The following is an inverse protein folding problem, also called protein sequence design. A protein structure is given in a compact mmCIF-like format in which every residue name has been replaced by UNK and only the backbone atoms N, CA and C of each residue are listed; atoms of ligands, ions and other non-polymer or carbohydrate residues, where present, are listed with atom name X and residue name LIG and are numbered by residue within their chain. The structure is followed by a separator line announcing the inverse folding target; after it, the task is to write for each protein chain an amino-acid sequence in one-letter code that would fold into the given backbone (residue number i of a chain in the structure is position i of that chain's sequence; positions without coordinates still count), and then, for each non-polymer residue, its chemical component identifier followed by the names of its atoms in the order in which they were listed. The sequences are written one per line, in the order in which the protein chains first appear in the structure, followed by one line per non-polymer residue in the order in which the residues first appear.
data_IF_224354376256
#
_entry.id   IF_224354376256
#
_cell.length_a   1.000
_cell.length_b   1.000
_cell.length_c   1.000
_cell.angle_alpha   90.00
_cell.angle_beta   90.00
_cell.angle_gamma   90.00
#
_symmetry.space_group_name_H-M   'P 1'
#
loop_
_entity.id
_entity.type
_entity.pdbx_description
1 polymer ?
#
# COMPACT_ATOMS: atom_id res chain seq x y z
N UNK A 1 -25.06 11.28 -11.24
CA UNK A 1 -23.93 11.32 -11.32
C UNK A 1 -22.69 11.80 -10.21
N UNK A 2 -22.73 10.80 -9.48
CA UNK A 2 -21.79 11.61 -8.20
C UNK A 2 -20.28 12.01 -8.22
N UNK A 3 -20.22 12.71 -8.91
CA UNK A 3 -18.48 13.69 -8.16
C UNK A 3 -18.60 13.89 -7.63
N UNK A 4 -18.10 12.31 -6.98
CA UNK A 4 -17.73 12.64 -5.63
C UNK A 4 -16.16 13.63 -5.53
N UNK A 5 -16.05 14.26 -4.39
CA UNK A 5 -15.00 14.82 -4.32
C UNK A 5 -13.49 13.99 -4.07
N UNK A 6 -12.66 13.70 -4.65
CA UNK A 6 -11.75 12.53 -4.57
C UNK A 6 -10.86 13.20 -4.48
N UNK A 7 -9.92 13.16 -3.33
CA UNK A 7 -8.75 13.64 -2.41
C UNK A 7 -7.66 12.80 -2.96
N UNK A 8 -6.66 13.50 -4.01
CA UNK A 8 -5.61 12.75 -3.71
C UNK A 8 -4.05 12.86 -2.73
N UNK A 9 -4.44 12.24 -1.81
CA UNK A 9 -2.98 11.72 -0.81
C UNK A 9 -1.85 11.68 -0.97
N UNK A 10 -0.60 12.86 -1.40
CA UNK A 10 0.94 12.41 -1.34
C UNK A 10 1.60 11.29 -1.04
N UNK A 11 0.75 10.94 -0.01
CA UNK A 11 1.67 9.80 0.87
C UNK A 11 1.34 8.76 0.24
N UNK A 12 -0.68 8.86 0.37
CA UNK A 12 -0.93 7.28 -0.33
C UNK A 12 -0.15 6.88 -2.16
N UNK A 13 0.04 7.79 -2.62
CA UNK A 13 0.29 8.19 -4.13
C UNK A 13 1.51 7.46 -3.73
N UNK A 14 2.13 8.01 -3.09
CA UNK A 14 3.67 7.22 -3.00
C UNK A 14 4.33 6.06 -2.82
N UNK A 15 3.08 5.24 -1.93
CA UNK A 15 2.95 4.00 -1.87
C UNK A 15 2.76 2.77 -2.68
N UNK A 16 2.61 3.98 -4.20
CA UNK A 16 1.95 2.87 -5.23
C UNK A 16 3.13 2.97 -6.97
N UNK A 17 3.72 2.23 -7.23
CA UNK A 17 4.61 1.43 -8.25
C UNK A 17 3.74 2.62 -9.18
N UNK A 18 4.83 3.04 -9.92
CA UNK A 18 4.50 3.94 -11.02
C UNK A 18 4.11 3.17 -12.49
N UNK A 19 3.29 3.17 -13.30
CA UNK A 19 3.11 2.42 -14.77
C UNK A 19 4.67 3.26 -15.17
N UNK A 20 4.87 2.06 -16.38
CA UNK A 20 6.03 2.15 -17.60
C UNK A 20 4.75 2.59 -18.48
N UNK A 21 5.71 3.55 -19.30
CA UNK A 21 5.31 4.69 -20.31
C UNK A 21 3.97 3.94 -21.45
N UNK A 22 4.33 2.17 -21.41
CA UNK A 22 3.57 1.50 -22.17
C UNK A 22 2.38 1.41 -21.80
N UNK A 23 2.49 0.90 -20.28
CA UNK A 23 0.89 0.69 -19.69
C UNK A 23 0.21 1.56 -19.48
N UNK A 24 0.95 2.31 -19.02
CA UNK A 24 0.06 4.12 -19.24
C UNK A 24 -0.61 4.54 -20.61
N UNK A 25 -0.21 3.96 -21.50
CA UNK A 25 -0.50 4.26 -22.94
C UNK A 25 -1.45 3.70 -23.71
N UNK A 26 -1.59 2.09 -22.72
CA UNK A 26 -2.69 0.38 -23.01
C UNK A 26 -3.71 1.10 -22.23
N UNK A 27 -3.46 1.76 -20.97
CA UNK A 27 -4.26 1.85 -19.86
C UNK A 27 -5.21 3.11 -20.34
N UNK A 28 -4.63 3.87 -20.96
CA UNK A 28 -5.42 5.58 -21.59
C UNK A 28 -6.41 4.95 -22.47
N UNK A 29 -5.99 4.45 -23.47
CA UNK A 29 -6.57 3.60 -25.06
C UNK A 29 -7.74 2.80 -24.50
N UNK A 30 -7.60 1.47 -23.05
CA UNK A 30 -8.98 1.09 -22.36
C UNK A 30 -9.73 1.69 -21.77
N UNK A 31 -9.25 3.48 -21.07
CA UNK A 31 -10.44 3.88 -20.54
C UNK A 31 -10.91 4.50 -21.81
N UNK A 32 -10.60 4.91 -22.85
CA UNK A 32 -11.20 5.87 -24.10
C UNK A 32 -12.19 4.84 -24.58
N UNK A 33 -11.69 3.82 -24.95
CA UNK A 33 -12.79 3.23 -25.73
C UNK A 33 -13.93 2.24 -24.82
N UNK A 34 -13.59 2.20 -23.38
CA UNK A 34 -14.41 1.73 -22.81
C UNK A 34 -15.22 1.98 -21.46
N UNK A 35 -15.05 3.01 -21.52
CA UNK A 35 -15.02 3.97 -19.98
C UNK A 35 -14.09 3.21 -18.91
N UNK A 36 -14.21 4.10 -18.04
CA UNK A 36 -13.73 3.38 -16.61
C UNK A 36 -14.35 2.34 -16.16
N UNK A 37 -14.37 1.08 -16.34
CA UNK A 37 -14.65 0.03 -15.73
C UNK A 37 -14.69 -0.50 -14.45
N UNK A 38 -13.72 -0.32 -13.52
CA UNK A 38 -13.45 -0.32 -12.12
C UNK A 38 -13.42 0.68 -11.65
N UNK A 39 -14.31 0.48 -10.24
CA UNK A 39 -14.28 1.97 -9.42
C UNK A 39 -13.43 2.10 -8.83
N UNK A 40 -12.99 3.49 -8.70
CA UNK A 40 -11.82 3.72 -8.09
C UNK A 40 -12.09 3.86 -6.10
N UNK A 41 -10.89 3.19 -5.51
CA UNK A 41 -10.72 3.11 -4.31
C UNK A 41 -11.08 4.20 -3.45
N UNK A 42 -11.61 4.59 -2.70
CA UNK A 42 -11.04 5.64 -1.71
C UNK A 42 -11.52 5.28 0.07
N UNK A 43 -10.74 6.11 0.77
CA UNK A 43 -11.30 5.77 2.03
C UNK A 43 -11.46 7.48 2.58
N UNK A 44 -12.82 7.80 3.10
CA UNK A 44 -12.94 8.94 3.06
C UNK A 44 -13.01 10.28 2.23
N UNK A 45 -13.24 9.70 1.43
CA UNK A 45 -12.86 10.49 0.19
C UNK A 45 -11.24 10.26 -0.49
N UNK A 46 -10.40 10.04 0.45
CA UNK A 46 -9.17 10.10 0.15
C UNK A 46 -8.90 8.77 -0.80
N UNK A 47 -8.47 8.76 -1.89
CA UNK A 47 -7.99 7.80 -2.77
C UNK A 47 -6.67 6.80 -2.39
N UNK A 48 -7.25 6.02 -2.62
CA UNK A 48 -6.16 4.83 -2.46
C UNK A 48 -5.69 4.04 -3.51
N UNK A 49 -6.55 3.71 -4.19
CA UNK A 49 -6.50 2.57 -5.34
C UNK A 49 -7.40 3.36 -6.74
N UNK A 50 -6.10 2.89 -7.83
CA UNK A 50 -6.75 3.84 -9.75
C UNK A 50 -6.24 5.11 -9.60
N UNK A 51 -4.69 5.70 -9.10
CA UNK A 51 -4.53 6.64 -9.42
C UNK A 51 -4.16 7.38 -10.98
N UNK A 52 -3.76 6.50 -11.59
CA UNK A 52 -3.64 6.60 -12.66
C UNK A 52 -4.78 6.76 -13.64
N UNK A 53 -6.49 5.29 -13.12
CA UNK A 53 -7.67 5.75 -13.70
C UNK A 53 -8.04 7.12 -13.36
N UNK A 54 -8.16 8.09 -12.47
CA UNK A 54 -8.63 9.09 -11.90
C UNK A 54 -7.46 9.88 -12.88
N UNK A 55 -6.74 10.27 -13.18
CA UNK A 55 -5.79 11.23 -13.97
C UNK A 55 -6.42 10.96 -15.03
N UNK A 56 -6.65 9.75 -16.46
CA UNK A 56 -6.96 9.67 -17.23
C UNK A 56 -8.68 10.50 -17.35
N UNK A 57 -9.33 9.65 -16.44
CA UNK A 57 -10.58 9.66 -16.65
C UNK A 57 -10.82 11.98 -16.03
N UNK A 58 -9.92 12.42 -15.76
CA UNK A 58 -10.21 13.46 -14.93
C UNK A 58 -10.04 14.32 -16.29
N UNK A 59 -8.64 14.22 -17.24
CA UNK A 59 -7.77 14.54 -18.58
C UNK A 59 -9.13 14.63 -19.67
N UNK A 60 -9.79 13.06 -19.80
CA UNK A 60 -10.57 13.10 -20.90
C UNK A 60 -11.97 12.80 -20.48
N UNK A 61 -12.71 14.22 -19.03
CA UNK A 61 -14.26 13.89 -18.92
C UNK A 61 -14.97 12.70 -19.12
N UNK A 62 -14.14 11.50 -18.66
CA UNK A 62 -14.87 10.10 -18.35
C UNK A 62 -15.19 9.93 -16.94
N UNK A 63 -16.82 9.78 -16.88
CA UNK A 63 -16.95 9.49 -16.55
C UNK A 63 -16.62 7.97 -15.32
N UNK A 64 -15.93 8.04 -14.41
CA UNK A 64 -15.87 7.01 -12.94
C UNK A 64 -16.83 6.85 -11.76
N UNK A 65 -17.11 5.83 -10.75
CA UNK A 65 -17.21 5.21 -9.79
C UNK A 65 -16.11 5.33 -8.69
N UNK A 66 -16.90 5.85 -7.52
CA UNK A 66 -16.11 5.17 -6.30
C UNK A 66 -16.56 4.52 -5.35
N UNK A 67 -15.91 3.86 -4.81
CA UNK A 67 -16.17 2.49 -3.77
C UNK A 67 -15.43 2.92 -2.22
N UNK A 68 -16.15 3.54 -1.55
CA UNK A 68 -15.51 3.51 -0.37
C UNK A 68 -15.06 2.67 0.62
N UNK A 69 -14.42 2.39 1.41
CA UNK A 69 -13.98 1.30 2.54
C UNK A 69 -13.15 1.69 3.22
N UNK A 70 -14.04 1.04 4.59
CA UNK A 70 -14.31 1.19 5.99
C UNK A 70 -12.61 0.37 6.62
N UNK A 71 -12.05 1.51 7.12
CA UNK A 71 -10.81 0.97 7.73
C UNK A 71 -10.57 2.19 8.76
N UNK A 72 -9.77 1.34 9.78
CA UNK A 72 -9.65 2.02 11.02
C UNK A 72 -9.06 3.72 11.38
N UNK A 73 -8.13 3.53 10.61
CA UNK A 73 -7.06 4.14 10.91
C UNK A 73 -6.21 4.72 9.42
N UNK A 74 -5.01 5.64 9.34
CA UNK A 74 -4.68 5.96 7.96
C UNK A 74 -3.47 4.98 8.15
N UNK A 75 -2.58 4.39 9.33
CA UNK A 75 -1.92 2.99 8.83
C UNK A 75 -2.40 1.86 8.36
N UNK A 76 -3.97 1.74 8.64
CA UNK A 76 -4.65 0.53 8.42
C UNK A 76 -4.84 0.60 6.41
N UNK A 77 -5.07 1.97 6.55
CA UNK A 77 -5.63 2.47 4.99
C UNK A 77 -3.98 2.02 4.19
N UNK A 78 -3.05 2.42 4.50
CA UNK A 78 -1.19 2.30 3.98
C UNK A 78 -0.96 0.83 3.89
N UNK A 79 -1.44 -0.09 4.69
CA UNK A 79 -1.30 -1.74 4.91
C UNK A 79 -2.12 -1.79 3.78
N UNK A 80 -3.38 -1.42 3.96
CA UNK A 80 -4.32 -1.94 2.82
C UNK A 80 -3.84 -1.86 1.14
N UNK A 81 -3.51 -0.50 0.98
CA UNK A 81 -2.95 -0.06 -0.29
C UNK A 81 -1.88 -1.05 -0.93
N UNK A 82 -0.89 -1.03 0.66
CA UNK A 82 0.74 -2.10 -0.23
C UNK A 82 0.15 -3.77 -0.39
N UNK A 83 -1.26 -4.19 0.41
CA UNK A 83 -1.56 -5.67 0.72
C UNK A 83 -1.89 -5.35 -1.23
N UNK A 84 -2.72 -4.52 -1.76
CA UNK A 84 -3.73 -4.09 -2.57
C UNK A 84 -2.27 -4.77 -4.17
N UNK A 85 -0.91 -4.04 -3.87
CA UNK A 85 0.05 -3.68 -5.15
C UNK A 85 0.87 -4.88 -4.50
N UNK A 86 0.72 -5.48 -3.40
CA UNK A 86 1.40 -7.14 -3.32
C UNK A 86 0.94 -7.93 -4.05
N UNK A 87 -0.55 -7.91 -4.29
CA UNK A 87 -1.45 -9.01 -5.02
C UNK A 87 -1.05 -8.75 -6.77
N UNK A 88 -0.83 -7.69 -7.34
CA UNK A 88 -0.64 -7.79 -8.68
C UNK A 88 0.93 -8.56 -9.04
N UNK A 89 0.45 -8.57 -10.43
CA UNK A 89 1.20 -9.83 -10.99
C UNK A 89 2.79 -8.97 -11.73
N UNK A 90 2.37 -8.06 -11.69
CA UNK A 90 3.48 -7.25 -12.76
C UNK A 90 4.52 -6.43 -11.74
N UNK A 91 5.02 -6.80 -10.55
CA UNK A 91 5.61 -6.32 -9.82
C UNK A 91 6.90 -6.59 -9.88
N UNK A 92 8.22 -5.89 -10.04
CA UNK A 92 9.33 -6.27 -10.07
C UNK A 92 10.21 -7.07 -8.58
N UNK A 93 10.87 -8.03 -8.37
CA UNK A 93 11.46 -8.23 -7.15
C UNK A 93 11.67 -7.32 -6.10
N UNK A 94 12.09 -5.91 -6.56
CA UNK A 94 12.58 -4.74 -5.96
C UNK A 94 11.29 -3.82 -5.09
N UNK A 95 10.53 -3.97 -6.09
CA UNK A 95 9.19 -3.35 -5.65
C UNK A 95 8.53 -4.47 -4.78
N UNK A 96 8.68 -5.58 -4.53
CA UNK A 96 8.06 -6.40 -3.63
C UNK A 96 8.99 -6.46 -2.76
N UNK A 97 9.98 -6.07 -2.55
CA UNK A 97 11.16 -6.17 -1.47
C UNK A 97 10.94 -4.86 -0.56
N UNK A 98 10.44 -3.64 -1.54
CA UNK A 98 9.94 -2.32 -0.48
C UNK A 98 8.74 -2.40 0.01
N UNK A 99 7.73 -2.84 -0.71
CA UNK A 99 6.33 -3.09 -0.30
C UNK A 99 6.49 -3.92 0.91
N UNK A 100 6.95 -5.43 0.99
CA UNK A 100 6.92 -5.88 2.61
C UNK A 100 7.70 -5.39 3.53
N UNK A 101 8.57 -4.32 3.33
CA UNK A 101 9.68 -3.93 4.30
C UNK A 101 8.84 -2.91 4.70
N UNK A 102 7.87 -2.00 3.89
CA UNK A 102 7.41 -1.06 4.67
C UNK A 102 6.46 -0.98 5.23
N UNK A 103 5.30 -2.81 4.85
CA UNK A 103 4.32 -3.21 6.08
C UNK A 103 5.32 -3.89 7.31
N UNK A 104 6.24 -4.10 7.15
CA UNK A 104 6.89 -4.92 8.66
C UNK A 104 7.02 -3.29 9.16
N UNK A 105 7.96 -2.73 9.01
CA UNK A 105 8.05 -1.38 9.50
C UNK A 105 6.72 -0.58 10.56
N UNK A 106 5.87 -0.56 9.81
CA UNK A 106 4.52 0.23 9.95
C UNK A 106 4.19 -0.80 10.97
N UNK A 107 3.88 -2.36 10.86
CA UNK A 107 3.71 -3.51 11.94
C UNK A 107 4.00 -3.28 13.47
N UNK A 108 5.77 -3.29 13.10
CA UNK A 108 6.21 -2.86 13.99
C UNK A 108 6.06 -1.43 15.04
N UNK A 109 5.88 -0.73 14.46
CA UNK A 109 5.37 1.00 15.07
C UNK A 109 4.54 0.67 15.96
N UNK A 110 3.72 0.22 15.46
CA UNK A 110 1.93 0.05 16.10
C UNK A 110 2.24 -1.09 17.28
N UNK A 111 3.08 -2.07 17.10
CA UNK A 111 3.05 -2.55 18.29
C UNK A 111 3.80 -2.04 18.91
N UNK A 112 4.92 -1.65 18.73
CA UNK A 112 5.42 -0.27 19.55
C UNK A 112 4.95 0.63 20.74
N UNK A 113 4.04 1.19 19.70
CA UNK A 113 3.27 1.68 20.45
C UNK A 113 2.29 1.35 21.71
N UNK A 114 1.76 0.44 20.46
CA UNK A 114 0.70 -0.63 21.77
C UNK A 114 1.36 -0.98 22.87
N UNK A 115 2.70 -1.68 23.01
CA UNK A 115 3.54 -2.01 24.45
C UNK A 115 3.68 -0.54 24.95
N UNK A 116 3.61 0.44 25.00
CA UNK A 116 3.91 1.84 25.76
C UNK A 116 2.84 2.08 26.41
N UNK A 117 1.92 1.64 26.52
CA UNK A 117 0.19 1.80 26.79
C UNK A 117 0.47 0.82 28.01
N UNK A 118 1.27 -0.38 28.20
CA UNK A 118 0.66 -1.25 28.94
C UNK A 118 2.19 -1.55 29.80
N UNK A 119 1.68 -1.28 30.94
CA UNK A 119 2.92 -0.91 32.20
C UNK A 119 3.42 -2.57 32.29
N UNK A 120 4.60 -2.67 32.46
CA UNK A 120 5.82 -3.74 32.81
C UNK A 120 5.01 -5.07 34.18
N UNK A 121 4.75 -6.40 33.08
CA UNK A 121 4.26 -7.44 33.92
C UNK A 121 5.11 -8.30 33.59
N UNK A 122 6.77 -8.59 33.78
CA UNK A 122 7.06 -9.83 33.50
C UNK A 122 6.67 -11.01 34.73
N UNK A 123 5.50 -11.66 33.70
CA UNK A 123 5.01 -12.96 34.41
C UNK A 123 5.50 -14.05 32.90
N UNK A 124 6.04 -14.93 33.71
CA UNK A 124 6.49 -16.54 32.98
C UNK A 124 5.32 -16.71 32.78
N UNK A 125 4.48 -17.19 31.05
CA UNK A 125 4.72 -18.37 30.77
C UNK A 125 4.50 -17.98 29.24
N UNK A 126 5.56 -18.71 28.48
CA UNK A 126 5.55 -18.24 27.09
C UNK A 126 4.83 -19.49 26.05
N UNK A 127 3.75 -18.76 25.57
CA UNK A 127 2.83 -19.10 24.56
C UNK A 127 3.70 -17.84 23.32
N UNK A 128 4.63 -17.81 22.65
CA UNK A 128 5.41 -17.18 22.05
C UNK A 128 4.81 -17.16 20.56
N UNK A 129 3.50 -15.81 20.71
CA UNK A 129 3.17 -15.65 19.65
C UNK A 129 4.14 -14.90 19.03
N UNK A 130 3.86 -15.65 17.65
CA UNK A 130 4.98 -15.21 16.22
C UNK A 130 5.09 -13.77 16.29
N UNK A 131 6.83 -13.51 15.70
CA UNK A 131 7.12 -11.87 15.64
C UNK A 131 6.33 -11.18 14.61
N UNK A 132 6.65 -10.12 14.37
CA UNK A 132 5.88 -9.67 13.44
C UNK A 132 6.63 -9.85 12.22
N UNK A 133 7.72 -10.19 12.11
CA UNK A 133 8.47 -11.00 10.92
C UNK A 133 8.40 -12.26 11.14
N UNK A 134 7.93 -13.01 11.57
CA UNK A 134 7.77 -14.72 11.49
C UNK A 134 6.27 -14.64 10.74
N UNK A 135 4.92 -13.85 11.19
CA UNK A 135 4.20 -13.45 10.40
C UNK A 135 3.89 -13.24 9.33
N UNK A 136 4.54 -12.38 8.88
CA UNK A 136 4.46 -11.41 7.24
C UNK A 136 5.68 -12.50 6.54
N UNK A 137 6.56 -13.14 6.99
CA UNK A 137 7.32 -14.25 6.25
C UNK A 137 6.58 -15.52 5.88
N UNK A 138 5.70 -15.64 6.77
CA UNK A 138 4.45 -16.89 6.23
C UNK A 138 3.43 -16.20 5.43
N UNK A 139 2.85 -15.20 5.74
CA UNK A 139 2.05 -14.64 4.74
C UNK A 139 2.80 -14.03 2.97
N UNK A 140 4.06 -13.96 3.17
CA UNK A 140 4.39 -13.72 1.27
C UNK A 140 5.28 -15.21 1.45
N UNK A 141 5.69 -16.36 1.94
CA UNK A 141 6.74 -17.37 1.60
C UNK A 141 8.29 -17.14 1.36
N UNK A 142 8.15 -16.15 2.54
CA UNK A 142 9.84 -16.25 2.30
C UNK A 142 10.40 -15.88 4.09
N UNK A 143 11.58 -16.14 4.48
CA UNK A 143 12.15 -16.23 5.68
C UNK A 143 12.36 -15.01 6.16
N UNK A 144 11.87 -15.03 7.48
CA UNK A 144 12.06 -13.70 8.79
C UNK A 144 13.16 -13.04 8.54
N UNK A 145 14.50 -13.88 7.88
CA UNK A 145 15.30 -12.78 7.90
C UNK A 145 15.18 -11.77 6.35
N UNK A 146 14.54 -12.22 5.57
CA UNK A 146 14.13 -11.51 4.43
C UNK A 146 13.62 -10.50 4.57
N UNK A 147 12.07 -10.57 5.53
CA UNK A 147 11.50 -9.29 6.01
C UNK A 147 12.23 -8.67 6.71
N UNK A 148 13.29 -8.67 7.48
CA UNK A 148 13.74 -7.47 8.32
C UNK A 148 14.50 -7.36 7.51
N UNK A 149 15.55 -7.74 6.73
CA UNK A 149 16.58 -6.75 5.23
C UNK A 149 15.43 -6.30 4.78
N UNK A 150 14.30 -6.62 4.12
CA UNK A 150 13.08 -5.66 3.29
C UNK A 150 12.74 -4.50 4.16
N UNK A 151 12.62 -4.64 5.61
CA UNK A 151 12.40 -3.38 6.19
C UNK A 151 13.44 -2.18 6.71
N UNK A 152 14.80 -3.07 6.39
CA UNK A 152 15.69 -2.16 6.27
C UNK A 152 16.07 -1.13 5.06
N UNK A 153 15.88 -2.25 4.10
CA UNK A 153 15.76 -1.38 2.26
C UNK A 153 14.45 -0.53 2.90
N UNK A 154 13.05 -0.86 3.10
CA UNK A 154 12.29 0.23 2.76
C UNK A 154 12.64 1.47 3.39
N UNK A 155 13.33 1.56 4.78
CA UNK A 155 13.49 2.49 5.88
C UNK A 155 14.46 3.29 4.83
N UNK A 156 15.64 3.36 3.93
CA UNK A 156 16.80 3.63 3.38
C UNK A 156 16.07 4.36 2.40
N UNK A 157 15.31 3.75 1.61
CA UNK A 157 14.71 4.42 0.27
C UNK A 157 13.77 5.09 0.75
N UNK A 158 12.67 5.27 1.96
CA UNK A 158 12.35 6.10 2.55
C UNK A 158 12.87 7.50 2.99
N UNK A 159 13.92 7.38 3.41
CA UNK A 159 15.03 8.43 4.32
C UNK A 159 15.68 8.83 2.25
N UNK A 160 15.88 8.04 1.62
CA UNK A 160 16.78 8.27 0.49
C UNK A 160 15.91 8.84 -0.93
N UNK A 161 14.68 8.96 -0.87
CA UNK A 161 13.93 8.74 -2.14
C UNK A 161 14.06 9.16 -3.76
N UNK A 162 15.48 9.82 -4.04
CA UNK A 162 16.09 9.77 -4.94
C UNK A 162 16.93 8.49 -5.50
N UNK A 163 17.27 7.56 -4.49
CA UNK A 163 17.83 6.33 -4.88
C UNK A 163 16.66 5.34 -5.17
N UNK A 164 15.02 5.59 -5.01
CA UNK A 164 14.48 4.69 -5.48
C UNK A 164 13.89 4.80 -7.26
N UNK A 165 14.77 5.13 -7.59
CA UNK A 165 14.20 5.22 -9.39
C UNK A 165 14.86 4.33 -10.10
#
# INVERSE_FOLDING_TARGET
MNNASVIIDKEFQSLIPPLSPEEKTLLEENINAEGCRDALITWHGILLDGHNRFEICQRLAIPFRTMDVDLPDRDAAADWIDKNQLGRRNLTPDQMSLLRGRRYNRAKKTKAEAGSMGGSSKGQNDTCLPSTADRLAKEHGVSPATIKRDGKIASFLDEHPEEAK
#
